data_IF_931523648962
#
_entry.id   IF_931523648962
#
_cell.length_a   1.000
_cell.length_b   1.000
_cell.length_c   1.000
_cell.angle_alpha   90.00
_cell.angle_beta   90.00
_cell.angle_gamma   90.00
#
_symmetry.space_group_name_H-M   'P 1'
#
loop_
_entity.id
_entity.type
_entity.pdbx_description
1 polymer ?
#
# COMPACT_ATOMS: atom_id res chain seq x y z
N UNK A 1 4.34 -6.39 -10.18
CA UNK A 1 3.88 -5.81 -10.52
C UNK A 1 3.21 -5.63 -11.75
N UNK A 2 1.66 -5.18 -11.84
CA UNK A 2 0.96 -6.08 -12.86
C UNK A 2 0.92 -4.41 -13.85
N UNK A 3 1.18 -4.90 -14.81
CA UNK A 3 0.76 -4.18 -16.24
C UNK A 3 -0.20 -4.72 -17.34
N UNK A 4 -1.09 -4.14 -18.28
CA UNK A 4 -1.83 -4.95 -18.66
C UNK A 4 -1.51 -4.20 -20.63
N UNK A 5 -1.12 -4.70 -21.08
CA UNK A 5 -0.75 -4.42 -22.60
C UNK A 5 -1.49 -5.14 -23.96
N UNK A 6 -2.72 -4.33 -24.31
CA UNK A 6 -3.20 -4.36 -24.99
C UNK A 6 -3.09 -4.85 -26.67
N UNK A 7 -2.34 -6.12 -27.43
CA UNK A 7 -2.03 -6.15 -28.84
C UNK A 7 -3.26 -6.81 -29.47
N UNK A 8 -3.73 -6.29 -30.25
CA UNK A 8 -5.00 -7.22 -31.21
C UNK A 8 -4.23 -7.96 -32.51
N UNK A 9 -4.49 -9.07 -32.51
CA UNK A 9 -4.23 -10.43 -33.04
C UNK A 9 -5.06 -9.94 -34.61
N UNK A 10 -4.53 -9.90 -35.53
CA UNK A 10 -5.50 -10.30 -36.98
C UNK A 10 -5.65 -11.72 -37.16
N UNK A 11 -6.00 -11.89 -37.65
CA UNK A 11 -7.22 -13.49 -38.24
C UNK A 11 -6.55 -13.94 -39.34
N UNK A 12 -6.40 -15.53 -38.85
CA UNK A 12 -5.81 -16.00 -40.23
C UNK A 12 -7.24 -17.64 -40.13
N UNK A 13 -8.06 -17.18 -41.16
CA UNK A 13 -9.52 -18.60 -41.57
C UNK A 13 -8.58 -20.01 -42.57
N UNK A 14 -9.08 -20.96 -41.61
CA UNK A 14 -9.23 -21.98 -42.71
C UNK A 14 -10.85 -22.65 -42.09
N UNK A 15 -11.15 -23.26 -43.47
CA UNK A 15 -12.64 -23.83 -43.04
C UNK A 15 -12.67 -25.29 -43.26
N UNK A 16 -13.59 -25.60 -42.29
CA UNK A 16 -14.55 -26.50 -43.08
C UNK A 16 -15.82 -27.29 -42.17
N UNK A 17 -17.08 -26.91 -41.95
CA UNK A 17 -18.12 -28.02 -42.78
C UNK A 17 -18.73 -29.10 -42.46
N UNK A 18 -20.06 -28.38 -41.53
CA UNK A 18 -21.03 -29.86 -41.56
C UNK A 18 -22.40 -28.47 -41.32
N UNK A 19 -23.48 -28.82 -41.81
CA UNK A 19 -24.45 -28.17 -41.77
C UNK A 19 -26.03 -28.86 -41.39
N UNK A 20 -26.40 -28.01 -40.37
CA UNK A 20 -28.33 -28.40 -40.24
C UNK A 20 -28.67 -26.95 -39.42
N UNK A 21 -29.81 -26.33 -39.86
CA UNK A 21 -30.44 -25.82 -39.83
C UNK A 21 -30.54 -24.90 -38.23
N UNK A 22 -30.38 -23.57 -38.37
CA UNK A 22 -31.09 -22.33 -37.58
C UNK A 22 -31.66 -22.24 -36.30
N UNK A 23 -31.34 -21.97 -35.29
CA UNK A 23 -31.45 -20.71 -34.38
C UNK A 23 -31.10 -19.13 -34.12
N UNK A 24 -31.33 -18.04 -34.67
CA UNK A 24 -30.91 -17.20 -34.40
C UNK A 24 -31.11 -16.48 -32.81
N UNK A 25 -30.17 -16.72 -32.18
CA UNK A 25 -29.86 -16.42 -30.78
C UNK A 25 -28.74 -15.44 -30.91
N UNK A 26 -29.25 -14.55 -31.27
CA UNK A 26 -27.95 -13.08 -30.84
C UNK A 26 -27.50 -13.14 -29.24
N UNK A 27 -26.50 -14.13 -29.30
CA UNK A 27 -26.39 -13.99 -27.97
C UNK A 27 -25.05 -13.29 -28.29
N UNK A 28 -24.97 -12.30 -28.22
CA UNK A 28 -23.68 -11.35 -27.91
C UNK A 28 -22.68 -11.81 -26.43
N UNK A 29 -21.82 -12.44 -26.89
CA UNK A 29 -21.19 -13.29 -25.86
C UNK A 29 -20.38 -11.99 -25.43
N UNK A 30 -20.64 -11.33 -24.21
CA UNK A 30 -19.99 -10.63 -23.80
C UNK A 30 -18.52 -11.95 -23.13
N UNK A 31 -17.88 -11.39 -23.90
CA UNK A 31 -16.12 -11.74 -23.73
C UNK A 31 -15.64 -11.40 -22.33
N UNK A 32 -16.45 -12.05 -21.14
CA UNK A 32 -15.44 -11.70 -19.90
C UNK A 32 -14.12 -12.11 -19.52
N UNK A 33 -13.28 -10.25 -20.20
CA UNK A 33 -12.02 -10.69 -20.29
C UNK A 33 -11.88 -10.76 -18.96
N UNK A 34 -11.63 -12.36 -18.26
CA UNK A 34 -11.09 -12.66 -17.35
C UNK A 34 -9.28 -11.92 -17.00
N UNK A 35 -9.56 -10.85 -15.78
CA UNK A 35 -8.28 -10.34 -15.85
C UNK A 35 -7.25 -11.70 -14.87
N UNK A 36 -6.74 -11.94 -15.27
CA UNK A 36 -5.77 -13.45 -14.69
C UNK A 36 -4.46 -12.49 -14.50
N UNK A 37 -4.62 -12.24 -13.26
CA UNK A 37 -3.41 -11.91 -12.79
C UNK A 37 -1.99 -12.96 -13.08
N UNK A 38 -1.43 -12.83 -14.41
CA UNK A 38 -0.21 -13.29 -14.81
C UNK A 38 1.19 -13.09 -13.77
N UNK A 39 1.73 -14.09 -13.42
CA UNK A 39 2.88 -13.85 -12.41
C UNK A 39 3.90 -14.13 -13.66
N UNK A 40 5.11 -12.51 -13.53
CA UNK A 40 5.86 -12.54 -14.40
C UNK A 40 7.33 -12.97 -13.35
N UNK A 41 7.63 -14.21 -13.94
CA UNK A 41 9.09 -14.36 -13.54
C UNK A 41 10.26 -14.18 -13.54
N UNK A 42 10.58 -13.30 -14.58
CA UNK A 42 11.51 -12.55 -14.92
C UNK A 42 11.22 -10.99 -15.45
N UNK A 43 12.52 -10.24 -15.97
CA UNK A 43 12.60 -9.16 -16.83
C UNK A 43 12.14 -7.82 -15.86
N UNK A 44 12.74 -8.03 -14.58
CA UNK A 44 12.16 -6.83 -13.56
C UNK A 44 13.62 -6.52 -13.22
N UNK A 45 14.57 -6.29 -13.87
CA UNK A 45 16.18 -5.69 -14.16
C UNK A 45 17.04 -6.91 -13.13
N UNK A 46 18.31 -6.64 -13.55
CA UNK A 46 19.22 -7.35 -12.72
C UNK A 46 19.02 -6.93 -11.09
N UNK A 47 18.99 -8.65 -10.26
CA UNK A 47 19.44 -8.29 -9.14
C UNK A 47 20.54 -6.70 -8.60
N UNK A 48 20.42 -6.01 -7.83
CA UNK A 48 21.32 -5.12 -7.61
C UNK A 48 21.84 -5.68 -6.02
N UNK A 49 22.93 -5.36 -5.77
CA UNK A 49 24.04 -5.87 -4.73
C UNK A 49 24.31 -4.58 -4.06
N UNK A 50 23.80 -4.66 -2.97
CA UNK A 50 23.65 -3.76 -1.92
C UNK A 50 24.63 -4.08 -0.30
N UNK A 51 25.18 -3.86 0.14
CA UNK A 51 25.55 -4.21 1.61
C UNK A 51 24.50 -3.33 2.41
N UNK A 52 23.41 -4.39 2.95
CA UNK A 52 22.60 -4.05 4.28
C UNK A 52 23.16 -4.46 5.72
N UNK A 53 22.69 -3.30 6.42
CA UNK A 53 23.22 -3.36 7.82
C UNK A 53 21.81 -3.26 8.99
N UNK A 54 21.83 -4.10 9.13
CA UNK A 54 20.40 -4.42 10.46
C UNK A 54 20.90 -4.36 11.71
N UNK A 55 20.33 -3.67 12.49
CA UNK A 55 20.58 -3.21 13.71
C UNK A 55 18.93 -3.17 14.56
N UNK A 56 18.86 -3.79 15.91
CA UNK A 56 17.72 -3.41 16.19
C UNK A 56 18.10 -2.21 17.11
N UNK A 57 16.93 -1.29 17.02
CA UNK A 57 16.63 -0.08 17.44
C UNK A 57 16.13 0.39 18.46
N UNK A 58 15.04 -0.29 18.75
CA UNK A 58 14.25 -0.91 20.32
C UNK A 58 13.96 -2.14 20.09
N UNK A 59 13.43 -2.35 21.56
CA UNK A 59 12.78 -3.74 21.99
C UNK A 59 11.57 -3.62 22.50
N UNK A 60 10.30 -4.37 22.66
CA UNK A 60 9.40 -4.35 23.57
C UNK A 60 8.32 -3.84 23.26
N UNK A 61 8.18 -3.55 21.86
CA UNK A 61 6.83 -3.31 20.61
C UNK A 61 6.39 -4.35 20.39
N UNK A 62 4.56 -4.50 20.31
CA UNK A 62 3.96 -5.19 20.18
C UNK A 62 3.68 -5.51 18.56
N UNK A 63 3.16 -4.86 18.01
CA UNK A 63 3.34 -4.92 16.83
C UNK A 63 3.20 -3.55 16.05
N UNK A 64 4.23 -3.28 15.29
CA UNK A 64 4.59 -1.90 15.08
C UNK A 64 4.48 -1.89 13.48
N UNK A 65 3.78 -0.80 13.09
CA UNK A 65 3.27 -0.85 11.55
C UNK A 65 3.47 0.89 11.60
N UNK A 66 3.86 1.80 12.03
CA UNK A 66 4.39 2.97 11.50
C UNK A 66 4.97 4.02 12.17
N UNK A 67 5.81 4.44 11.77
CA UNK A 67 7.43 5.39 12.33
C UNK A 67 7.26 6.53 11.91
N UNK A 68 7.69 7.77 13.29
CA UNK A 68 7.91 8.67 12.48
C UNK A 68 8.88 9.35 13.23
N UNK A 69 9.77 9.95 12.08
CA UNK A 69 11.11 10.77 13.48
C UNK A 69 11.02 12.28 13.52
N UNK A 70 11.46 12.14 14.66
CA UNK A 70 11.28 13.80 15.65
C UNK A 70 12.62 14.29 14.98
N UNK A 71 12.40 16.14 14.91
CA UNK A 71 13.40 16.75 14.75
C UNK A 71 14.71 16.36 15.37
N UNK A 72 14.27 15.98 17.06
CA UNK A 72 15.48 16.08 18.11
C UNK A 72 15.60 14.46 17.98
N UNK A 73 15.89 13.63 16.80
CA UNK A 73 16.10 12.32 16.77
C UNK A 73 15.74 10.90 17.79
N UNK A 74 14.41 11.50 18.35
CA UNK A 74 13.44 10.79 18.96
C UNK A 74 12.42 10.13 17.68
N UNK A 75 11.72 9.00 18.12
CA UNK A 75 10.83 8.31 17.26
C UNK A 75 9.46 8.02 17.36
N UNK A 76 8.40 8.80 17.45
CA UNK A 76 6.87 7.80 17.45
C UNK A 76 6.85 6.52 16.65
N UNK A 77 6.70 5.50 17.05
CA UNK A 77 6.35 4.39 16.73
C UNK A 77 4.80 4.15 16.82
N UNK A 78 4.06 3.54 16.33
CA UNK A 78 2.53 3.24 16.46
C UNK A 78 2.43 1.52 16.05
N UNK A 79 1.48 1.43 17.32
CA UNK A 79 1.27 0.06 16.91
C UNK A 79 -0.63 -0.43 16.96
N UNK A 80 -0.37 -1.64 16.52
CA UNK A 80 -2.18 -2.02 16.32
C UNK A 80 -2.95 -1.89 16.99
N UNK A 81 -2.62 -2.32 18.68
CA UNK A 81 -3.15 -2.05 19.62
C UNK A 81 -3.81 -0.39 19.82
N UNK A 82 -3.65 0.61 18.98
CA UNK A 82 -4.12 1.89 18.70
C UNK A 82 -3.56 2.65 19.88
N UNK A 83 -1.62 1.82 20.04
CA UNK A 83 -1.10 3.43 20.96
C UNK A 83 -0.30 3.83 19.74
N UNK A 84 0.14 4.63 20.73
CA UNK A 84 1.81 5.86 19.99
C UNK A 84 3.07 4.83 20.87
N UNK A 85 3.87 5.15 20.99
CA UNK A 85 5.05 4.86 21.80
C UNK A 85 6.07 5.58 21.69
N UNK A 86 6.76 6.28 22.23
CA UNK A 86 8.26 7.16 22.24
C UNK A 86 9.01 6.20 22.27
N UNK A 87 10.12 6.35 21.20
CA UNK A 87 11.83 5.38 21.66
C UNK A 87 12.50 7.58 21.61
N UNK A 88 13.25 7.05 23.04
CA UNK A 88 14.34 8.11 22.79
C UNK A 88 15.64 7.42 23.38
N UNK A 89 16.65 8.01 22.12
CA UNK A 89 18.31 7.20 21.93
C UNK A 89 18.38 6.14 22.17
N UNK A 90 17.21 5.72 21.30
CA UNK A 90 16.78 3.92 20.95
C UNK A 90 16.47 2.96 22.44
N UNK A 91 15.92 3.55 23.53
CA UNK A 91 14.98 2.81 24.12
C UNK A 91 13.53 3.35 24.00
N UNK A 92 12.78 2.50 24.26
CA UNK A 92 11.32 2.79 24.31
C UNK A 92 11.15 3.23 25.98
N UNK A 93 10.25 4.03 25.64
CA UNK A 93 9.57 4.83 26.84
C UNK A 93 8.35 4.12 27.63
N UNK A 94 8.62 3.87 29.48
CA UNK A 94 7.64 2.75 29.14
C UNK A 94 6.35 3.24 29.01
N UNK A 95 5.78 4.48 29.48
CA UNK A 95 4.04 5.16 28.84
C UNK A 95 3.85 5.17 27.57
N UNK A 96 2.67 4.55 26.53
CA UNK A 96 2.16 5.24 25.66
C UNK A 96 2.02 6.64 25.44
N UNK A 97 2.35 7.30 24.77
CA UNK A 97 1.98 8.94 24.19
C UNK A 97 1.13 9.40 24.10
N UNK A 98 -0.35 9.71 25.24
CA UNK A 98 -1.33 10.14 24.51
C UNK A 98 -1.13 11.85 24.32
N UNK A 99 -2.31 11.58 22.93
CA UNK A 99 -1.82 12.59 22.06
C UNK A 99 -3.52 12.98 22.04
N UNK A 100 -3.69 14.34 22.73
CA UNK A 100 -4.45 15.23 22.84
C UNK A 100 -4.51 15.59 21.24
N UNK A 101 -5.54 15.57 21.07
CA UNK A 101 -5.96 16.56 19.63
C UNK A 101 -5.69 17.97 20.17
N UNK A 102 -5.23 18.75 19.08
CA UNK A 102 -5.02 20.51 19.36
C UNK A 102 -6.29 20.64 19.94
N UNK A 103 -6.83 21.90 20.89
CA UNK A 103 -7.81 22.43 21.36
C UNK A 103 -8.16 23.02 19.55
N UNK A 104 -9.71 22.83 19.48
CA UNK A 104 -9.99 23.75 17.66
C UNK A 104 -9.64 24.95 17.62
N UNK A 105 -9.20 25.38 16.51
CA UNK A 105 -9.18 26.63 16.43
C UNK A 105 -10.02 27.47 16.21
N UNK A 106 -9.97 28.53 17.64
CA UNK A 106 -11.16 29.43 17.50
C UNK A 106 -11.15 30.26 15.92
N UNK A 107 -12.01 30.32 15.05
CA UNK A 107 -12.37 30.94 13.49
C UNK A 107 -11.45 32.28 13.02
N UNK A 108 -10.34 32.27 14.04
CA UNK A 108 -10.04 34.06 13.85
C UNK A 108 -8.72 34.07 14.21
N UNK A 109 -7.69 33.12 14.37
CA UNK A 109 -6.01 33.44 13.84
C UNK A 109 -5.56 32.13 13.47
N UNK A 110 -5.30 32.62 11.73
CA UNK A 110 -4.16 31.61 11.11
C UNK A 110 -2.74 31.32 11.94
N UNK A 111 -2.49 30.79 13.12
CA UNK A 111 -1.31 29.97 13.25
C UNK A 111 -0.84 29.08 12.06
N UNK A 112 0.11 29.71 11.45
CA UNK A 112 1.12 28.94 10.58
C UNK A 112 1.69 27.68 11.64
N UNK A 113 1.03 26.55 11.87
CA UNK A 113 1.98 25.38 13.08
C UNK A 113 2.68 24.42 11.29
N UNK A 114 3.73 24.22 12.07
CA UNK A 114 4.66 23.40 10.89
C UNK A 114 4.74 22.02 11.68
N UNK A 115 4.61 20.85 11.37
CA UNK A 115 4.70 19.81 11.71
C UNK A 115 4.03 18.95 12.51
N UNK A 116 2.85 19.16 12.45
CA UNK A 116 1.62 18.08 12.46
C UNK A 116 1.39 16.86 11.99
N UNK A 117 2.05 16.06 13.04
CA UNK A 117 1.94 14.28 12.78
C UNK A 117 0.49 13.95 12.63
N UNK A 118 -0.50 13.80 11.93
CA UNK A 118 -1.76 13.44 12.02
C UNK A 118 -1.62 11.72 12.09
N UNK A 119 -2.47 11.11 12.89
CA UNK A 119 -2.63 9.59 12.66
C UNK A 119 -4.43 9.57 12.29
N UNK A 120 -4.52 9.66 11.69
CA UNK A 120 -5.91 9.24 11.53
C UNK A 120 -6.67 7.68 11.61
N UNK A 121 -7.37 7.48 12.45
CA UNK A 121 -7.72 6.42 12.88
C UNK A 121 -8.94 6.16 12.11
N UNK A 122 -8.97 5.59 11.00
CA UNK A 122 -9.54 4.83 10.38
C UNK A 122 -10.67 3.86 10.52
N UNK A 123 -11.56 3.73 11.06
CA UNK A 123 -12.40 2.35 11.15
C UNK A 123 -12.85 1.66 10.08
#
# INVERSE_FOLDING_TARGET
>A
MVACNTTPQAESTSTQDNASAQQPDTSTQAVAQETACTLVRDGFGTPGQVKLRVEEVATGLEVPWGIAFLPNRDMLVTERPGRVRLVRKGKLQPQPKAFSPPPHPTPHTLHHVPGNIYFSCLR
#
